data_IF_812722442619
#
_entry.id   IF_812722442619
#
_cell.length_a   1.000
_cell.length_b   1.000
_cell.length_c   1.000
_cell.angle_alpha   90.00
_cell.angle_beta   90.00
_cell.angle_gamma   90.00
#
_symmetry.space_group_name_H-M   'P 1'
#
loop_
_entity.id
_entity.type
_entity.pdbx_description
1 polymer ?
#
# COMPACT_ATOMS: atom_id res chain seq x y z
N UNK A 1 4.20 20.93 16.51
CA UNK A 1 5.57 21.25 14.96
C UNK A 1 4.81 21.32 13.44
N UNK A 2 4.92 21.76 12.69
CA UNK A 2 4.98 21.92 11.52
C UNK A 2 5.98 20.73 11.20
N UNK A 3 5.41 19.55 10.65
CA UNK A 3 6.25 18.87 10.09
C UNK A 3 6.33 19.20 8.52
N UNK A 4 7.72 19.25 7.94
CA UNK A 4 7.87 19.49 6.78
C UNK A 4 7.30 18.52 5.80
N UNK A 5 6.75 18.86 4.62
CA UNK A 5 6.03 18.00 3.81
C UNK A 5 6.80 17.47 3.16
N UNK A 6 8.45 16.98 2.92
CA UNK A 6 9.09 16.78 2.59
C UNK A 6 9.01 15.45 3.62
N UNK A 7 9.29 15.76 4.79
CA UNK A 7 9.83 14.25 5.80
C UNK A 7 8.35 14.01 5.78
N UNK A 8 7.00 14.78 5.14
CA UNK A 8 5.97 13.66 5.70
C UNK A 8 6.07 12.38 4.58
N UNK A 9 6.82 12.92 3.22
CA UNK A 9 6.58 11.51 2.66
C UNK A 9 7.43 10.76 2.37
N UNK A 10 8.58 11.28 2.94
CA UNK A 10 9.63 10.18 3.28
C UNK A 10 9.53 9.29 4.12
N UNK A 11 8.71 9.59 5.15
CA UNK A 11 8.24 8.73 6.04
C UNK A 11 7.14 7.82 5.98
N UNK A 12 6.08 8.44 5.13
CA UNK A 12 5.29 7.44 4.47
C UNK A 12 4.87 5.92 4.77
N UNK A 13 4.10 5.27 5.58
CA UNK A 13 3.68 4.55 5.87
C UNK A 13 3.89 3.47 4.58
N UNK A 14 4.53 2.31 4.32
CA UNK A 14 4.68 1.33 3.22
C UNK A 14 2.99 1.03 3.30
N UNK A 15 2.20 0.98 2.00
CA UNK A 15 0.80 0.70 1.69
C UNK A 15 0.90 -0.72 2.09
N UNK A 16 -0.56 -0.96 2.99
CA UNK A 16 -0.75 -2.06 3.43
C UNK A 16 -2.11 -2.85 2.73
N UNK A 17 -2.52 -4.37 2.75
CA UNK A 17 -3.46 -4.65 2.18
C UNK A 17 -4.65 -4.42 2.60
N UNK A 18 -5.76 -3.48 2.85
CA UNK A 18 -7.22 -3.69 3.46
C UNK A 18 -7.76 -4.93 3.87
N UNK A 19 -7.80 -6.06 3.20
CA UNK A 19 -8.50 -7.53 3.21
C UNK A 19 -7.60 -8.27 4.69
N UNK A 20 -5.89 -7.58 4.75
CA UNK A 20 -5.16 -8.70 5.10
C UNK A 20 -4.04 -7.85 5.96
N UNK A 21 -3.82 -7.12 6.59
CA UNK A 21 -2.91 -6.10 6.63
C UNK A 21 -2.03 -6.62 6.17
N UNK A 22 -1.57 -7.16 5.52
CA UNK A 22 0.09 -7.66 4.78
C UNK A 22 0.49 -6.04 3.83
N UNK A 23 2.07 -5.66 4.37
CA UNK A 23 2.48 -4.98 3.31
C UNK A 23 2.28 -5.40 1.84
N UNK A 24 2.50 -4.17 1.62
CA UNK A 24 2.27 -4.36 -0.56
C UNK A 24 3.48 -3.87 -0.64
N UNK A 25 4.34 -4.28 -1.60
CA UNK A 25 5.37 -4.10 -2.53
C UNK A 25 4.57 -3.17 -3.51
N UNK A 26 4.61 -2.01 -3.52
CA UNK A 26 3.92 -0.93 -4.57
C UNK A 26 5.23 -0.75 -5.90
N UNK A 27 4.61 -1.51 -7.30
CA UNK A 27 4.96 -0.36 -8.12
C UNK A 27 4.63 0.63 -8.19
N UNK A 28 5.37 1.43 -8.66
CA UNK A 28 5.01 2.91 -8.85
C UNK A 28 3.92 3.02 -10.05
N UNK A 29 3.64 2.04 -10.76
CA UNK A 29 2.24 2.09 -11.59
C UNK A 29 1.33 1.13 -10.64
N UNK A 30 0.96 0.66 -9.99
CA UNK A 30 0.15 -0.18 -9.30
C UNK A 30 -1.19 0.53 -9.21
N UNK A 31 -2.28 -0.20 -9.68
CA UNK A 31 -3.68 0.68 -9.22
C UNK A 31 -4.11 -0.30 -8.49
N UNK A 32 -3.56 -1.64 -8.09
CA UNK A 32 -4.28 -2.36 -7.55
C UNK A 32 -3.83 -1.91 -5.84
N UNK A 33 -5.54 -2.15 -5.12
CA UNK A 33 -5.44 -1.92 -3.84
C UNK A 33 -5.29 -3.07 -2.86
N UNK A 34 -5.40 -4.08 -2.96
CA UNK A 34 -4.95 -5.32 -2.54
C UNK A 34 -4.35 -6.63 -2.98
N UNK A 35 -3.66 -6.96 -1.90
CA UNK A 35 -2.48 -7.82 -2.71
C UNK A 35 -2.84 -8.83 -3.55
N UNK A 36 -1.79 -9.84 -4.43
CA UNK A 36 -1.90 -10.51 -5.14
C UNK A 36 -2.68 -11.94 -4.62
N UNK A 37 -2.26 -12.28 -3.23
CA UNK A 37 -2.92 -13.46 -2.72
C UNK A 37 -4.46 -12.84 -2.44
N UNK A 38 -5.08 -12.00 -2.24
CA UNK A 38 -6.08 -11.30 -1.93
C UNK A 38 -7.15 -11.22 -3.48
N UNK A 39 -6.67 -10.88 -4.24
CA UNK A 39 -7.21 -10.90 -5.31
C UNK A 39 -7.30 -11.78 -6.00
N UNK A 40 -6.35 -13.17 -6.08
CA UNK A 40 -6.34 -14.39 -6.41
C UNK A 40 -7.58 -15.67 -5.83
N UNK A 41 -8.19 -14.84 -4.49
CA UNK A 41 -9.06 -15.52 -3.64
C UNK A 41 -10.94 -14.87 -4.29
N UNK A 42 -10.68 -14.15 -4.60
CA UNK A 42 -11.93 -13.50 -5.71
C UNK A 42 -11.81 -13.42 -7.15
N UNK A 43 -11.40 -14.31 -7.87
CA UNK A 43 -11.43 -14.80 -9.37
C UNK A 43 -11.72 -15.81 -9.10
N UNK A 44 -12.68 -16.89 -8.38
CA UNK A 44 -13.89 -17.40 -8.55
C UNK A 44 -15.28 -17.55 -8.94
#
# INVERSE_FOLDING_TARGET
MLQSPVEFFRNLPKKECPECGQSMFEQAESYLMECERCLSKKEE
#
